data_IF_769510028768
#
_entry.id   IF_769510028768
#
_cell.length_a   1.000
_cell.length_b   1.000
_cell.length_c   1.000
_cell.angle_alpha   90.00
_cell.angle_beta   90.00
_cell.angle_gamma   90.00
#
_symmetry.space_group_name_H-M   'P 1'
#
loop_
_entity.id
_entity.type
_entity.pdbx_description
1 polymer ?
#
# COMPACT_ATOMS: atom_id res chain seq x y z
N UNK A 1 3.76 12.76 12.75
CA UNK A 1 3.55 12.23 11.35
C UNK A 1 1.99 12.49 10.73
N UNK A 2 1.17 11.85 11.64
CA UNK A 2 -0.28 11.86 11.37
C UNK A 2 -0.93 13.21 12.49
N UNK A 3 -0.11 13.36 13.69
CA UNK A 3 -0.52 14.89 14.38
C UNK A 3 -0.22 16.41 13.75
N UNK A 4 0.81 16.11 12.57
CA UNK A 4 0.56 17.00 11.71
C UNK A 4 -0.51 17.83 10.74
N UNK A 5 -1.55 16.91 10.89
CA UNK A 5 -2.98 17.18 10.26
C UNK A 5 -3.64 18.13 10.89
N UNK A 6 -4.00 18.95 10.80
CA UNK A 6 -4.80 20.41 10.86
C UNK A 6 -6.67 19.90 10.72
N UNK A 7 -7.13 20.64 11.13
CA UNK A 7 -8.34 20.55 11.08
C UNK A 7 -9.05 21.16 9.73
N UNK A 8 -8.23 21.72 9.01
CA UNK A 8 -8.14 22.39 7.32
C UNK A 8 -8.22 21.29 6.69
N UNK A 9 -6.79 20.49 6.64
CA UNK A 9 -6.67 19.15 6.32
C UNK A 9 -7.68 18.22 6.13
N UNK A 10 -7.91 18.16 7.36
CA UNK A 10 -9.48 16.81 7.52
C UNK A 10 -10.44 17.15 6.65
N UNK A 11 -11.27 18.71 6.69
CA UNK A 11 -11.83 18.96 5.92
C UNK A 11 -11.42 18.56 4.61
N UNK A 12 -10.72 18.99 3.91
CA UNK A 12 -9.96 18.89 2.66
C UNK A 12 -9.87 17.02 2.48
N UNK A 13 -9.72 16.40 3.09
CA UNK A 13 -9.85 15.13 3.02
C UNK A 13 -11.03 14.03 2.59
N UNK A 14 -12.22 15.01 3.53
CA UNK A 14 -13.21 14.45 3.72
C UNK A 14 -13.92 15.08 2.28
N UNK A 15 -13.38 15.80 1.92
CA UNK A 15 -13.64 16.35 0.67
C UNK A 15 -13.51 15.98 -0.54
N UNK A 16 -12.77 15.27 -0.35
CA UNK A 16 -11.62 14.34 -1.85
C UNK A 16 -12.40 13.29 -1.85
N UNK A 17 -12.75 12.81 0.03
CA UNK A 17 -13.41 11.52 -0.16
C UNK A 17 -14.63 11.29 -0.35
N UNK A 18 -15.92 12.49 -0.34
CA UNK A 18 -16.77 12.71 -0.93
C UNK A 18 -16.58 12.88 -2.69
N UNK A 19 -15.88 13.53 -3.46
CA UNK A 19 -15.86 13.48 -4.50
C UNK A 19 -15.37 12.43 -5.18
N UNK A 20 -14.37 11.59 -4.87
CA UNK A 20 -14.11 10.15 -5.45
C UNK A 20 -15.42 9.47 -5.01
N UNK A 21 -15.53 9.35 -4.26
CA UNK A 21 -16.56 7.89 -3.58
C UNK A 21 -18.02 8.41 -3.90
N UNK A 22 -18.42 9.73 -3.93
CA UNK A 22 -19.55 10.38 -3.48
C UNK A 22 -20.28 10.43 -2.46
N UNK A 23 -21.09 11.54 -1.88
CA UNK A 23 -21.22 11.52 -0.87
C UNK A 23 -22.61 10.63 -0.07
N UNK A 24 -23.12 9.81 -1.01
CA UNK A 24 -24.49 9.09 -0.73
C UNK A 24 -23.57 7.60 -0.57
N UNK A 25 -22.16 7.14 -0.77
CA UNK A 25 -21.73 5.97 -1.03
C UNK A 25 -20.73 5.83 0.33
N UNK A 26 -19.90 6.68 0.55
CA UNK A 26 -19.32 7.17 1.67
C UNK A 26 -20.19 6.37 2.78
N UNK A 27 -21.25 7.14 3.77
CA UNK A 27 -21.88 6.56 4.65
C UNK A 27 -21.97 4.96 4.64
N UNK A 28 -22.50 4.41 4.04
CA UNK A 28 -22.85 3.45 3.30
C UNK A 28 -21.34 2.13 3.43
N UNK A 29 -20.25 2.49 2.96
CA UNK A 29 -19.51 1.82 3.19
C UNK A 29 -18.86 1.98 4.30
N UNK A 30 -18.81 3.09 4.83
CA UNK A 30 -18.54 3.03 6.57
C UNK A 30 -19.35 2.12 7.25
N UNK A 31 -20.57 2.35 7.01
CA UNK A 31 -21.36 1.26 8.06
C UNK A 31 -21.29 -0.42 7.32
N UNK A 32 -20.62 -0.83 6.28
CA UNK A 32 -20.31 -2.09 5.74
C UNK A 32 -19.33 -2.20 6.55
N UNK A 33 -18.13 -1.68 6.50
CA UNK A 33 -16.95 -1.77 7.29
C UNK A 33 -17.23 -1.91 8.62
N UNK A 34 -17.68 -0.91 9.80
CA UNK A 34 -18.02 -1.24 10.82
C UNK A 34 -18.73 -2.55 11.53
N UNK A 35 -20.09 -3.03 10.82
CA UNK A 35 -20.62 -4.00 10.83
C UNK A 35 -19.68 -6.03 10.47
N UNK A 36 -18.79 -5.28 9.70
CA UNK A 36 -17.97 -6.32 9.29
C UNK A 36 -16.78 -6.42 10.63
N UNK A 37 -16.31 -5.47 11.22
CA UNK A 37 -15.38 -5.34 12.29
C UNK A 37 -16.39 -5.77 13.29
N UNK A 38 -17.43 -5.66 13.71
CA UNK A 38 -18.20 -6.33 14.92
C UNK A 38 -18.06 -7.54 14.07
N UNK A 39 -18.85 -7.98 13.37
CA UNK A 39 -19.01 -9.87 12.91
C UNK A 39 -17.87 -10.46 13.58
N UNK A 40 -17.08 -9.88 12.72
CA UNK A 40 -15.64 -10.67 13.42
C UNK A 40 -15.11 -10.67 14.42
N UNK A 41 -15.42 -9.47 15.49
CA UNK A 41 -15.25 -9.27 16.65
C UNK A 41 -16.12 -10.42 17.98
N UNK A 42 -17.37 -10.23 17.47
CA UNK A 42 -18.21 -11.35 17.72
C UNK A 42 -18.22 -12.91 17.31
N UNK A 43 -17.35 -13.08 16.37
CA UNK A 43 -17.06 -14.32 15.73
C UNK A 43 -15.83 -15.00 16.46
N UNK A 44 -14.70 -13.85 16.63
CA UNK A 44 -13.51 -14.45 17.73
C UNK A 44 -13.79 -14.70 19.21
N UNK A 45 -14.92 -13.55 19.67
CA UNK A 45 -15.44 -13.97 21.00
C UNK A 45 -15.71 -15.36 21.38
N UNK A 46 -16.83 -15.40 20.69
CA UNK A 46 -17.73 -16.88 20.49
C UNK A 46 -16.81 -18.30 20.01
N UNK A 47 -15.87 -17.94 19.39
CA UNK A 47 -14.55 -19.47 19.03
C UNK A 47 -14.20 -19.53 19.79
N UNK A 48 -13.55 -18.08 20.78
CA UNK A 48 -12.96 -18.54 22.15
C UNK A 48 -13.47 -19.20 23.15
N UNK A 49 -14.90 -18.80 23.13
CA UNK A 49 -15.47 -19.49 24.06
C UNK A 49 -16.05 -20.58 23.87
N UNK A 50 -15.97 -21.47 23.00
CA UNK A 50 -16.38 -22.93 22.29
C UNK A 50 -14.80 -23.06 22.38
N UNK A 51 -14.01 -23.05 22.14
CA UNK A 51 -12.69 -23.49 22.74
C UNK A 51 -12.09 -23.70 24.02
N UNK A 52 -12.56 -23.01 24.95
CA UNK A 52 -12.81 -22.99 26.20
C UNK A 52 -13.61 -23.80 26.87
N UNK A 53 -14.72 -23.88 26.54
CA UNK A 53 -15.74 -25.03 26.96
C UNK A 53 -15.56 -25.88 26.29
N UNK A 54 -14.94 -26.55 25.28
CA UNK A 54 -14.90 -28.32 24.92
C UNK A 54 -13.57 -28.88 24.93
N UNK A 55 -12.35 -28.00 25.32
CA UNK A 55 -11.05 -27.99 25.69
C UNK A 55 -10.68 -28.04 26.99
N UNK A 56 -11.27 -27.43 27.60
CA UNK A 56 -10.81 -27.57 29.18
C UNK A 56 -9.97 -26.41 29.53
N UNK A 57 -9.75 -25.95 31.00
CA UNK A 57 -8.63 -25.13 31.37
C UNK A 57 -7.28 -25.08 30.51
N UNK A 58 -6.96 -26.12 30.03
CA UNK A 58 -5.59 -26.62 29.52
C UNK A 58 -5.23 -25.19 28.25
N UNK A 59 -6.29 -24.94 27.90
CA UNK A 59 -6.27 -24.06 26.83
C UNK A 59 -6.94 -22.58 26.89
N UNK A 60 -6.95 -22.57 28.58
CA UNK A 60 -7.06 -20.75 28.83
C UNK A 60 -5.34 -20.53 28.69
N UNK A 61 -4.42 -20.84 28.38
CA UNK A 61 -3.18 -20.03 27.96
C UNK A 61 -2.64 -20.22 26.63
N UNK A 62 -2.97 -21.18 25.74
CA UNK A 62 -3.53 -20.25 24.28
C UNK A 62 -4.49 -18.93 24.39
N UNK A 63 -3.02 -18.21 24.49
CA UNK A 63 -3.92 -16.48 24.70
C UNK A 63 -3.52 -16.16 23.33
N UNK A 64 -4.66 -15.95 23.12
CA UNK A 64 -4.82 -15.03 21.64
C UNK A 64 -4.24 -13.54 22.16
N UNK A 65 -3.65 -13.16 22.93
CA UNK A 65 -3.17 -11.55 23.35
C UNK A 65 -2.17 -11.33 22.37
N UNK A 66 -1.77 -12.04 21.68
CA UNK A 66 -0.82 -11.83 20.36
C UNK A 66 -1.61 -11.70 19.43
N UNK A 67 -3.29 -12.05 18.94
CA UNK A 67 -4.10 -12.00 17.96
C UNK A 67 -5.00 -10.76 17.89
N UNK A 68 -4.73 -9.73 18.95
CA UNK A 68 -5.60 -8.36 18.79
C UNK A 68 -4.60 -7.65 18.02
N UNK A 69 -5.20 -7.19 16.42
CA UNK A 69 -4.06 -6.48 15.81
C UNK A 69 -3.78 -5.93 15.54
N UNK A 70 -4.53 -4.82 17.06
CA UNK A 70 -3.14 -3.66 17.60
C UNK A 70 -2.31 -3.79 18.15
N UNK A 71 -1.97 -5.15 19.14
CA UNK A 71 -0.87 -5.66 19.62
C UNK A 71 -0.42 -6.42 19.00
N UNK A 72 -0.52 -7.16 18.36
CA UNK A 72 0.11 -7.62 17.06
C UNK A 72 0.93 -6.76 15.76
N UNK A 73 0.51 -5.96 15.59
CA UNK A 73 0.84 -4.61 14.76
C UNK A 73 1.81 -3.92 15.90
N UNK A 74 1.27 -3.77 16.73
CA UNK A 74 2.42 -2.69 17.54
C UNK A 74 3.74 -3.80 18.36
N UNK A 75 3.76 -5.02 18.30
CA UNK A 75 4.22 -6.16 18.32
C UNK A 75 5.60 -6.07 16.95
N UNK A 76 4.60 -6.50 15.78
CA UNK A 76 5.41 -6.62 15.04
C UNK A 76 5.92 -5.18 13.87
N UNK A 77 5.37 -3.94 14.73
CA UNK A 77 6.08 -2.77 14.30
C UNK A 77 7.25 -2.10 15.16
N UNK A 78 7.25 -2.89 16.51
CA UNK A 78 8.23 -2.08 17.52
C UNK A 78 9.24 -3.52 17.45
N UNK A 79 8.77 -4.75 17.21
CA UNK A 79 10.29 -5.57 16.16
C UNK A 79 10.58 -5.35 15.30
N UNK A 80 11.98 -5.13 15.18
CA UNK A 80 12.70 -4.27 13.87
C UNK A 80 12.64 -5.32 12.69
N UNK A 81 11.88 -6.65 12.69
CA UNK A 81 12.14 -7.58 12.19
C UNK A 81 11.71 -7.21 10.57
N UNK A 82 10.77 -6.41 10.52
CA UNK A 82 9.85 -5.96 9.30
C UNK A 82 10.37 -5.48 8.31
N UNK A 83 11.54 -4.47 8.69
CA UNK A 83 12.63 -3.80 7.68
C UNK A 83 11.62 -2.99 8.09
N UNK A 84 10.65 -2.31 8.35
CA UNK A 84 9.90 -0.70 8.50
C UNK A 84 10.64 0.60 9.01
N UNK A 85 11.80 0.12 9.56
CA UNK A 85 12.83 1.22 10.02
C UNK A 85 13.49 1.30 8.80
N UNK A 86 13.73 0.14 8.12
CA UNK A 86 14.33 0.83 6.80
C UNK A 86 13.68 1.24 5.85
N UNK A 87 12.40 1.15 5.27
CA UNK A 87 11.00 1.84 4.67
C UNK A 87 11.19 3.24 5.55
N UNK A 88 11.09 3.28 6.42
CA UNK A 88 10.90 4.70 7.00
C UNK A 88 12.66 5.52 6.76
N UNK A 89 13.30 5.07 7.08
CA UNK A 89 14.44 5.44 6.31
C UNK A 89 14.94 5.99 4.67
N UNK A 90 14.10 4.98 4.29
CA UNK A 90 13.68 5.04 2.89
C UNK A 90 12.93 6.23 2.48
N UNK A 91 12.21 6.50 3.35
CA UNK A 91 11.31 7.82 3.22
C UNK A 91 12.43 8.96 3.23
N UNK A 92 13.55 9.23 3.82
CA UNK A 92 14.47 9.96 3.79
C UNK A 92 15.01 10.39 2.48
N UNK A 93 14.74 9.54 1.78
CA UNK A 93 15.23 9.75 -0.13
C UNK A 93 14.13 11.03 -0.50
N UNK A 94 13.30 11.45 0.02
CA UNK A 94 12.47 12.61 -0.10
C UNK A 94 13.70 14.23 0.13
N UNK A 95 14.12 14.06 1.34
CA UNK A 95 15.15 14.77 1.35
C UNK A 95 16.34 14.90 0.48
N UNK A 96 17.02 14.03 0.01
CA UNK A 96 17.95 13.93 -0.34
C UNK A 96 17.72 14.00 -2.16
N UNK A 97 16.11 13.97 -2.42
CA UNK A 97 15.72 14.09 -3.55
C UNK A 97 15.25 15.76 -3.97
N UNK A 98 15.19 16.17 -2.98
CA UNK A 98 15.42 17.80 -2.44
C UNK A 98 16.52 18.26 -2.77
N UNK A 99 17.59 17.76 -1.92
CA UNK A 99 18.80 18.35 -2.20
C UNK A 99 19.03 18.53 -3.56
N UNK A 100 18.99 16.75 -4.26
CA UNK A 100 19.63 16.95 -5.69
C UNK A 100 18.72 17.80 -6.53
N UNK A 101 17.64 18.33 -6.12
CA UNK A 101 16.32 18.97 -6.91
C UNK A 101 17.14 20.45 -7.19
N UNK A 102 17.44 20.75 -5.47
CA UNK A 102 17.99 22.38 -5.27
C UNK A 102 19.64 22.33 -6.05
N UNK A 103 20.13 21.32 -5.83
CA UNK A 103 21.83 21.32 -6.44
C UNK A 103 21.34 21.69 -7.95
N UNK A 104 20.20 21.61 -8.52
CA UNK A 104 20.19 21.09 -9.88
C UNK A 104 19.64 22.35 -10.24
N UNK A 105 18.80 23.12 -9.82
CA UNK A 105 18.22 24.83 -10.12
C UNK A 105 19.45 25.57 -9.85
N UNK A 106 20.06 25.39 -9.12
CA UNK A 106 21.45 25.91 -8.55
C UNK A 106 22.60 26.40 -9.44
N UNK A 107 22.97 25.05 -10.23
CA UNK A 107 23.46 25.14 -11.71
C UNK A 107 22.80 25.57 -12.90
N UNK A 108 21.55 26.09 -12.92
CA UNK A 108 21.13 26.81 -13.79
C UNK A 108 20.76 27.98 -13.50
N UNK A 109 21.20 28.79 -12.25
CA UNK A 109 21.56 30.21 -11.75
C UNK A 109 22.48 30.47 -12.08
N UNK A 110 23.88 29.81 -12.58
CA UNK A 110 25.24 30.52 -12.97
C UNK A 110 25.63 30.10 -14.45
N UNK A 111 24.41 29.99 -15.34
CA UNK A 111 25.28 30.24 -16.74
C UNK A 111 23.55 30.97 -17.45
N UNK A 112 24.08 32.05 -17.84
CA UNK A 112 23.38 32.52 -19.06
C UNK A 112 24.55 33.28 -19.32
N UNK A 113 25.22 33.25 -20.39
CA UNK A 113 24.87 34.08 -21.69
C UNK A 113 24.53 33.02 -22.99
N UNK A 114 24.30 33.22 -23.82
CA UNK A 114 24.89 32.95 -25.74
C UNK A 114 23.91 31.78 -26.11
N UNK A 115 22.70 31.83 -26.96
CA UNK A 115 22.23 31.67 -28.15
C UNK A 115 23.06 30.94 -28.75
N UNK A 116 23.01 30.21 -29.40
CA UNK A 116 22.17 29.93 -30.97
C UNK A 116 21.77 28.06 -31.33
N UNK A 117 20.52 28.46 -32.02
CA UNK A 117 20.84 28.20 -33.10
C UNK A 117 21.16 26.59 -33.54
N UNK A 118 19.86 25.85 -33.75
CA UNK A 118 19.95 25.02 -35.11
C UNK A 118 19.37 24.20 -35.32
N UNK A 119 18.51 23.96 -36.02
CA UNK A 119 17.65 22.97 -36.07
C UNK A 119 18.00 21.28 -36.58
N UNK A 120 18.05 20.23 -36.77
CA UNK A 120 17.92 19.11 -37.72
C UNK A 120 18.40 17.80 -37.29
N UNK A 121 17.87 16.50 -37.20
CA UNK A 121 18.15 15.25 -38.18
C UNK A 121 19.16 14.23 -37.74
N UNK A 122 18.97 12.96 -37.87
CA UNK A 122 19.73 12.00 -38.12
C UNK A 122 19.44 10.90 -36.76
N UNK A 123 19.00 10.25 -37.36
CA UNK A 123 18.33 8.50 -37.15
C UNK A 123 20.20 8.10 -36.66
N UNK A 124 20.05 7.02 -35.79
CA UNK A 124 20.66 5.99 -35.50
C UNK A 124 19.86 4.79 -34.50
N UNK A 125 20.06 3.53 -35.19
CA UNK A 125 19.18 2.67 -34.69
C UNK A 125 19.81 1.70 -33.65
N UNK A 126 19.07 1.32 -32.67
CA UNK A 126 19.53 0.36 -31.81
C UNK A 126 18.56 -0.87 -31.68
N UNK A 127 18.86 -2.03 -33.01
CA UNK A 127 18.22 -3.25 -32.28
C UNK A 127 18.41 -4.07 -31.49
N UNK A 128 17.40 -4.08 -30.85
CA UNK A 128 16.83 -4.38 -28.93
C UNK A 128 15.60 -4.50 -29.18
N UNK A 129 14.82 -6.41 -29.70
CA UNK A 129 14.05 -6.70 -29.80
C UNK A 129 12.68 -6.42 -28.59
N UNK A 130 12.22 -5.50 -29.03
CA UNK A 130 10.49 -5.07 -28.32
C UNK A 130 9.63 -6.02 -28.95
N UNK A 131 9.68 -6.78 -28.08
CA UNK A 131 8.09 -8.18 -27.80
C UNK A 131 7.23 -6.91 -28.26
N UNK A 132 6.46 -7.07 -29.34
CA UNK A 132 5.08 -6.69 -29.42
C UNK A 132 3.75 -7.17 -28.93
N UNK A 133 3.21 -6.37 -28.12
CA UNK A 133 2.33 -6.76 -27.14
C UNK A 133 0.62 -6.51 -27.49
N UNK A 134 0.76 -6.21 -28.84
CA UNK A 134 -0.26 -6.07 -29.77
C UNK A 134 -1.54 -7.59 -30.20
N UNK A 135 -0.55 -8.81 -29.80
CA UNK A 135 -1.46 -9.94 -29.75
C UNK A 135 -1.82 -10.15 -28.63
N UNK A 136 -3.28 -10.13 -28.92
CA UNK A 136 -4.67 -10.34 -27.76
C UNK A 136 -4.20 -12.08 -27.61
N UNK A 137 -4.38 -12.39 -25.95
CA UNK A 137 -4.18 -13.72 -25.71
C UNK A 137 -5.49 -14.29 -26.25
N UNK A 138 -5.42 -15.37 -26.80
CA UNK A 138 -6.75 -16.30 -26.79
C UNK A 138 -6.95 -17.24 -25.75
N UNK A 139 -8.46 -17.28 -25.52
CA UNK A 139 -9.20 -17.82 -23.90
C UNK A 139 -9.18 -19.50 -24.57
N UNK A 140 -8.99 -20.12 -23.81
CA UNK A 140 -9.46 -21.51 -23.86
C UNK A 140 -8.49 -22.59 -23.93
N UNK A 141 -7.15 -22.76 -23.45
CA UNK A 141 -6.84 -24.10 -23.00
C UNK A 141 -6.89 -24.41 -21.67
N UNK A 142 -7.58 -24.78 -21.03
CA UNK A 142 -7.30 -25.61 -19.43
C UNK A 142 -6.42 -26.60 -19.68
N UNK A 143 -5.45 -27.03 -18.92
CA UNK A 143 -4.63 -28.06 -18.82
C UNK A 143 -5.54 -29.55 -18.56
N UNK A 144 -5.44 -30.06 -19.98
CA UNK A 144 -6.35 -31.45 -19.15
C UNK A 144 -6.19 -32.05 -17.79
N UNK A 145 -7.55 -33.03 -16.95
CA UNK A 145 -7.64 -33.06 -15.91
C UNK A 145 -6.34 -34.11 -15.53
N UNK A 146 -5.67 -33.74 -14.38
CA UNK A 146 -4.76 -34.86 -14.23
C UNK A 146 -5.66 -35.69 -12.53
N UNK A 147 -5.89 -36.83 -13.52
CA UNK A 147 -6.51 -37.68 -12.26
C UNK A 147 -5.75 -38.76 -11.39
N UNK A 148 -4.30 -38.74 -11.28
CA UNK A 148 -3.09 -39.10 -10.09
C UNK A 148 -2.95 -38.15 -9.07
N UNK A 149 -4.04 -37.06 -8.55
CA UNK A 149 -3.20 -36.08 -8.03
C UNK A 149 -4.57 -36.24 -6.75
N UNK A 150 -4.64 -37.33 -5.97
CA UNK A 150 -5.04 -37.51 -5.10
C UNK A 150 -4.24 -38.08 -3.63
#
# INVERSE_FOLDING_TARGET
MFNDIGPLELVTLVLLAVLVFGPEKLPKMIQDVTRTIRKIREFSDSAKQDIRSELGPEFKDFEFEDLNPKTFIRKHLDNDELGLKEIRNGFDLKKEMAEVTDAVHSRESDSSPSSSSSSSSGSSGSSGGTVDMTKKPEPDERPPFDADAT
#
